data_IF_515674543198
#
_entry.id   IF_515674543198
#
_cell.length_a   1.000
_cell.length_b   1.000
_cell.length_c   1.000
_cell.angle_alpha   90.00
_cell.angle_beta   90.00
_cell.angle_gamma   90.00
#
_symmetry.space_group_name_H-M   'P 1'
#
loop_
_entity.id
_entity.type
_entity.pdbx_description
1 polymer ?
#
# COMPACT_ATOMS: atom_id res chain seq x y z
N UNK A 1 -9.20 -12.94 -1.94
CA UNK A 1 -7.83 -13.11 -1.36
C UNK A 1 -6.98 -11.64 -2.11
N UNK A 2 -6.87 -10.42 -1.97
CA UNK A 2 -6.17 -9.64 -2.63
C UNK A 2 -4.67 -9.89 -1.82
N UNK A 3 -3.80 -10.59 -2.40
CA UNK A 3 -2.37 -10.62 -1.67
C UNK A 3 -1.46 -9.58 -2.64
N UNK A 4 -1.36 -8.27 -3.20
CA UNK A 4 -0.72 -7.67 -3.82
C UNK A 4 0.66 -7.15 -2.91
N UNK A 5 0.31 -7.43 -2.03
CA UNK A 5 1.60 -6.23 -0.88
C UNK A 5 1.72 -7.58 -0.20
N UNK A 6 1.87 -9.13 -0.66
CA UNK A 6 2.45 -10.78 -0.11
C UNK A 6 4.05 -10.18 0.32
N UNK A 7 4.73 -9.56 -0.35
CA UNK A 7 6.14 -9.72 -0.14
C UNK A 7 6.64 -8.68 0.78
N UNK A 8 5.77 -7.59 0.51
CA UNK A 8 6.35 -6.32 1.33
C UNK A 8 5.37 -6.06 2.71
N UNK A 9 6.18 -7.17 3.34
CA UNK A 9 5.88 -7.16 5.16
C UNK A 9 6.98 -7.44 5.57
N UNK A 10 6.73 -6.49 6.74
CA UNK A 10 7.91 -6.00 7.75
C UNK A 10 7.82 -6.95 9.28
N UNK A 11 8.80 -7.65 9.44
CA UNK A 11 8.66 -8.34 10.76
C UNK A 11 7.94 -9.43 10.80
N UNK A 12 7.62 -10.07 10.06
CA UNK A 12 6.23 -10.99 10.04
C UNK A 12 6.01 -11.73 8.59
N UNK A 13 5.98 -13.05 7.89
CA UNK A 13 5.71 -13.16 6.50
C UNK A 13 4.05 -13.04 6.41
N UNK A 14 3.53 -12.75 5.03
CA UNK A 14 2.64 -12.75 4.62
C UNK A 14 1.45 -14.48 4.68
N UNK A 15 0.95 -14.98 5.20
CA UNK A 15 0.02 -15.67 5.43
C UNK A 15 -0.84 -15.72 4.11
N UNK A 16 -1.07 -16.88 3.13
CA UNK A 16 -2.24 -16.86 2.24
C UNK A 16 -3.37 -17.66 3.25
N UNK A 17 -4.46 -17.23 3.15
CA UNK A 17 -5.63 -17.38 3.54
C UNK A 17 -6.47 -18.96 2.66
N UNK A 18 -5.11 -19.19 1.34
CA UNK A 18 -5.66 -20.18 0.50
C UNK A 18 -5.03 -21.51 1.34
N UNK A 19 -3.34 -21.11 2.35
CA UNK A 19 -2.91 -21.64 2.73
C UNK A 19 -3.57 -22.70 3.91
N UNK A 20 -4.63 -22.34 4.45
CA UNK A 20 -5.29 -22.59 5.22
C UNK A 20 -6.26 -24.20 5.29
N UNK A 21 -6.48 -25.01 5.95
CA UNK A 21 -7.46 -25.78 5.78
C UNK A 21 -8.29 -25.88 5.12
N UNK A 22 -8.92 -26.36 4.25
CA UNK A 22 -10.40 -26.57 3.48
C UNK A 22 -10.68 -25.37 2.44
N UNK A 23 -9.56 -24.14 2.82
CA UNK A 23 -9.70 -23.08 2.00
C UNK A 23 -9.23 -23.06 0.36
N UNK A 24 -8.12 -23.86 -0.02
CA UNK A 24 -8.00 -24.03 -1.22
C UNK A 24 -9.01 -23.80 -2.47
N UNK A 25 -10.17 -24.72 -2.15
CA UNK A 25 -11.20 -24.72 -2.97
C UNK A 25 -12.31 -23.82 -3.14
N UNK A 26 -12.40 -22.62 -1.65
CA UNK A 26 -12.74 -21.61 -1.30
C UNK A 26 -12.41 -20.25 -1.87
N UNK A 27 -11.50 -20.25 -2.57
CA UNK A 27 -10.48 -18.87 -2.36
C UNK A 27 -10.13 -18.68 -3.69
N UNK A 28 -10.01 -17.30 -3.98
CA UNK A 28 -9.46 -16.85 -5.64
C UNK A 28 -8.17 -15.82 -4.74
N UNK A 29 -7.64 -16.02 -5.09
CA UNK A 29 -6.20 -15.59 -4.64
C UNK A 29 -5.60 -14.61 -5.70
N UNK A 30 -5.53 -13.26 -6.16
CA UNK A 30 -5.64 -12.18 -6.60
C UNK A 30 -3.67 -11.67 -6.42
N UNK A 31 -3.07 -11.73 -6.98
CA UNK A 31 -1.68 -10.87 -7.11
C UNK A 31 -1.20 -10.25 -8.20
N UNK A 32 0.10 -10.00 -8.20
CA UNK A 32 0.18 -9.18 -9.31
C UNK A 32 1.97 -8.58 -8.74
N UNK A 33 2.52 -8.28 -10.18
CA UNK A 33 3.69 -7.38 -10.76
C UNK A 33 3.72 -5.78 -10.19
N UNK A 34 2.85 -5.46 -9.91
CA UNK A 34 2.95 -3.90 -9.52
C UNK A 34 3.87 -3.37 -8.41
N UNK A 35 3.45 -4.26 -7.02
CA UNK A 35 4.27 -3.68 -6.06
C UNK A 35 5.22 -4.36 -5.75
N UNK A 36 5.83 -5.86 -5.54
CA UNK A 36 6.59 -6.67 -5.24
C UNK A 36 7.98 -6.52 -6.32
N UNK A 37 7.52 -6.35 -7.30
CA UNK A 37 8.33 -5.78 -8.84
C UNK A 37 8.70 -4.12 -9.13
N UNK A 38 8.09 -3.46 -8.58
CA UNK A 38 8.09 -2.01 -9.04
C UNK A 38 7.22 -2.38 -10.41
N UNK A 39 6.61 -3.01 -10.69
CA UNK A 39 5.85 -3.09 -12.24
C UNK A 39 4.68 -2.47 -12.21
N UNK A 40 4.68 -1.49 -11.62
CA UNK A 40 3.12 -0.58 -11.78
C UNK A 40 2.69 -0.28 -13.68
N UNK A 41 3.59 0.49 -13.86
CA UNK A 41 3.11 0.21 -15.57
C UNK A 41 2.73 -0.59 -16.22
N UNK A 42 2.95 -1.64 -16.13
CA UNK A 42 3.31 -2.83 -17.19
C UNK A 42 1.89 -3.72 -16.90
N UNK A 43 0.76 -3.20 -15.87
CA UNK A 43 -0.22 -3.97 -16.35
C UNK A 43 -1.00 -5.16 -15.70
N UNK A 44 0.18 -6.05 -14.77
CA UNK A 44 0.03 -7.45 -15.23
C UNK A 44 -0.23 -7.77 -13.64
N UNK A 45 -1.34 -8.57 -13.68
CA UNK A 45 -1.49 -9.32 -12.37
C UNK A 45 -2.20 -10.84 -12.59
N UNK A 46 -1.99 -11.68 -11.66
CA UNK A 46 -2.39 -13.01 -11.61
C UNK A 46 -3.76 -13.26 -10.80
N UNK A 47 -4.53 -14.14 -11.16
CA UNK A 47 -5.67 -14.96 -10.81
C UNK A 47 -5.66 -16.11 -10.33
N UNK A 48 -5.44 -16.78 -8.98
CA UNK A 48 -5.35 -18.52 -9.33
C UNK A 48 -6.31 -18.87 -8.20
N UNK A 49 -7.19 -19.80 -8.53
CA UNK A 49 -8.09 -20.51 -7.89
C UNK A 49 -9.15 -21.64 -8.46
N UNK A 50 -10.34 -21.84 -7.93
CA UNK A 50 -11.15 -22.82 -8.46
C UNK A 50 -11.01 -23.13 -9.95
N UNK A 51 -11.07 -23.85 -10.31
CA UNK A 51 -10.99 -24.32 -12.28
C UNK A 51 -11.95 -23.40 -12.89
N UNK A 52 -13.17 -23.87 -12.10
CA UNK A 52 -14.52 -23.70 -12.61
C UNK A 52 -14.78 -21.76 -12.57
N UNK A 53 -14.30 -21.52 -11.18
CA UNK A 53 -13.91 -19.77 -11.38
C UNK A 53 -13.12 -19.23 -12.30
N UNK A 54 -11.87 -19.58 -12.42
CA UNK A 54 -11.11 -19.16 -13.28
C UNK A 54 -11.44 -19.12 -14.75
N UNK A 55 -11.94 -20.36 -14.61
CA UNK A 55 -12.61 -20.66 -16.61
C UNK A 55 -13.58 -19.02 -16.67
N UNK A 56 -14.81 -18.99 -15.79
CA UNK A 56 -15.72 -17.97 -16.21
C UNK A 56 -15.35 -16.39 -15.87
N UNK A 57 -13.96 -16.23 -14.78
CA UNK A 57 -13.00 -15.12 -14.91
C UNK A 57 -12.52 -14.93 -16.39
N UNK A 58 -11.43 -16.07 -16.87
CA UNK A 58 -11.44 -15.57 -18.21
C UNK A 58 -12.25 -15.53 -19.24
N UNK A 59 -13.40 -16.08 -19.21
CA UNK A 59 -14.10 -15.53 -20.36
C UNK A 59 -14.56 -14.23 -20.66
N UNK A 60 -14.79 -13.67 -19.16
CA UNK A 60 -15.49 -12.19 -18.92
C UNK A 60 -13.94 -11.49 -18.96
N UNK A 61 -12.80 -11.61 -18.86
CA UNK A 61 -11.69 -11.25 -19.30
C UNK A 61 -11.47 -11.27 -20.78
N UNK A 62 -11.69 -12.01 -21.67
CA UNK A 62 -11.38 -11.92 -23.13
C UNK A 62 -12.28 -11.22 -23.92
N UNK A 63 -13.55 -10.97 -23.51
CA UNK A 63 -14.11 -10.19 -23.92
C UNK A 63 -14.11 -8.42 -23.40
N UNK A 64 -13.47 -8.16 -22.30
CA UNK A 64 -12.87 -6.76 -21.95
C UNK A 64 -11.51 -6.23 -22.25
N UNK A 65 -10.55 -7.31 -22.56
CA UNK A 65 -8.69 -6.83 -22.85
C UNK A 65 -8.50 -7.79 -23.48
N UNK A 66 -9.19 -8.66 -23.90
CA UNK A 66 -8.66 -9.72 -24.70
C UNK A 66 -7.76 -10.77 -24.22
N UNK A 67 -6.49 -10.33 -23.96
CA UNK A 67 -5.16 -10.74 -23.08
C UNK A 67 -4.54 -9.39 -22.83
N UNK A 68 -3.93 -9.97 -21.51
CA UNK A 68 -2.48 -9.22 -20.76
C UNK A 68 -1.29 -8.78 -22.25
N UNK A 69 -1.08 -7.56 -21.99
CA UNK A 69 -0.14 -7.26 -23.10
C UNK A 69 0.96 -8.61 -23.16
N UNK A 70 1.74 -9.08 -24.53
CA UNK A 70 2.96 -9.95 -24.59
C UNK A 70 3.98 -9.38 -23.52
N UNK A 71 4.48 -7.91 -24.07
CA UNK A 71 5.55 -7.57 -23.38
C UNK A 71 6.06 -7.43 -21.56
N UNK A 72 4.53 -7.24 -21.49
CA UNK A 72 4.61 -7.67 -19.73
C UNK A 72 4.15 -8.98 -19.36
N UNK A 73 4.08 -9.70 -20.52
CA UNK A 73 3.93 -11.35 -19.83
C UNK A 73 5.79 -11.30 -20.10
N UNK A 74 6.21 -11.55 -21.19
CA UNK A 74 7.86 -11.63 -20.56
C UNK A 74 8.77 -11.01 -19.63
N UNK A 75 8.08 -9.97 -19.35
CA UNK A 75 8.70 -9.19 -18.45
C UNK A 75 8.28 -9.82 -16.79
N UNK A 76 7.13 -10.18 -16.56
CA UNK A 76 6.99 -11.16 -15.22
C UNK A 76 7.38 -11.85 -15.73
N UNK A 77 7.72 -12.89 -16.54
CA UNK A 77 8.23 -13.82 -16.52
C UNK A 77 9.76 -14.03 -16.34
N UNK A 78 10.29 -13.04 -16.63
CA UNK A 78 11.63 -12.73 -16.39
C UNK A 78 11.77 -12.71 -15.05
N UNK A 79 10.81 -11.58 -14.11
CA UNK A 79 10.54 -11.20 -12.97
C UNK A 79 10.74 -12.64 -11.46
N UNK A 80 9.38 -13.62 -12.21
CA UNK A 80 9.59 -14.59 -11.65
C UNK A 80 10.84 -15.86 -12.15
N UNK A 81 11.04 -16.22 -12.81
CA UNK A 81 12.01 -16.65 -12.81
C UNK A 81 13.99 -16.34 -12.16
N UNK A 82 14.00 -14.96 -12.79
CA UNK A 82 14.99 -14.74 -12.49
C UNK A 82 16.13 -15.12 -11.03
N UNK A 83 17.17 -15.38 -10.73
CA UNK A 83 17.82 -15.92 -9.63
C UNK A 83 18.26 -14.64 -8.55
N UNK A 84 18.33 -13.38 -8.96
CA UNK A 84 18.36 -12.67 -8.30
C UNK A 84 16.76 -11.97 -7.41
N UNK A 85 15.88 -12.63 -8.26
CA UNK A 85 14.53 -12.22 -8.01
C UNK A 85 14.22 -11.74 -6.05
N UNK A 86 14.70 -12.92 -5.29
CA UNK A 86 14.61 -12.68 -3.66
C UNK A 86 15.68 -11.69 -3.31
N UNK A 87 16.70 -11.52 -3.29
CA UNK A 87 17.20 -10.61 -3.26
C UNK A 87 16.72 -8.93 -3.58
N UNK A 88 16.78 -8.99 -4.74
CA UNK A 88 16.09 -7.60 -4.91
C UNK A 88 14.80 -7.26 -4.49
N UNK A 89 13.94 -8.55 -4.34
CA UNK A 89 12.79 -7.76 -3.41
C UNK A 89 13.12 -7.42 -1.88
N UNK A 90 14.14 -8.28 -1.69
CA UNK A 90 14.42 -7.75 0.26
C UNK A 90 15.27 -6.66 0.12
N UNK A 91 15.97 -6.40 -0.87
CA UNK A 91 16.66 -4.87 -1.05
C UNK A 91 15.16 -3.27 -0.91
N UNK A 92 14.40 -3.76 -1.60
CA UNK A 92 13.09 -3.04 -1.70
C UNK A 92 12.79 -2.81 -0.73
N UNK A 93 12.39 -3.87 0.47
CA UNK A 93 11.34 -4.37 1.21
C UNK A 93 12.44 -3.87 2.76
N UNK A 94 13.47 -4.19 2.29
CA UNK A 94 14.23 -3.19 3.57
C UNK A 94 14.13 -1.67 3.23
N UNK A 95 14.72 -1.18 2.47
CA UNK A 95 14.02 0.27 2.24
C UNK A 95 13.08 1.02 2.64
N UNK A 96 11.99 0.06 2.13
CA UNK A 96 10.86 0.49 2.22
C UNK A 96 10.45 0.22 3.93
N UNK A 97 10.80 -0.22 4.84
CA UNK A 97 10.96 -0.45 6.44
C UNK A 97 11.60 0.26 6.91
N UNK A 98 12.76 1.16 6.47
CA UNK A 98 13.29 2.40 7.21
C UNK A 98 12.49 3.91 6.63
N UNK A 99 12.09 3.72 5.13
CA UNK A 99 10.93 4.96 5.21
C UNK A 99 9.69 5.18 6.45
N UNK A 100 9.19 3.64 6.58
CA UNK A 100 7.80 3.53 7.46
C UNK A 100 8.77 3.50 8.80
N UNK A 101 9.86 3.82 9.25
CA UNK A 101 9.98 3.91 10.42
C UNK A 101 10.08 5.13 10.37
N UNK A 102 11.26 5.95 9.74
CA UNK A 102 10.97 7.68 9.44
C UNK A 102 9.23 8.13 9.34
N UNK A 103 8.57 7.25 8.95
CA UNK A 103 6.88 7.89 8.71
C UNK A 103 6.01 8.18 9.84
N UNK A 104 6.66 6.52 10.78
CA UNK A 104 5.62 6.11 12.19
C UNK A 104 6.33 7.33 12.98
N UNK A 105 7.56 7.22 13.24
CA UNK A 105 8.38 8.39 14.21
C UNK A 105 7.94 9.95 14.31
N UNK A 106 8.09 9.91 12.76
CA UNK A 106 7.69 11.23 12.48
C UNK A 106 5.89 11.88 13.15
N UNK A 107 4.92 10.82 12.68
CA UNK A 107 3.75 11.24 13.19
C UNK A 107 4.37 11.27 14.67
N UNK A 108 4.55 9.86 15.70
CA UNK A 108 4.35 9.83 17.04
C UNK A 108 5.27 11.33 17.45
N UNK A 109 5.86 12.24 16.98
CA UNK A 109 7.08 13.08 17.50
C UNK A 109 5.92 14.56 17.21
N UNK A 110 5.11 14.06 16.43
CA UNK A 110 3.76 15.26 16.25
C UNK A 110 2.80 15.23 17.40
N UNK A 111 2.59 14.36 18.37
CA UNK A 111 1.91 13.61 19.11
C UNK A 111 0.70 13.17 18.58
N UNK A 112 1.04 13.12 16.85
CA UNK A 112 -0.42 11.97 16.28
C UNK A 112 -0.61 10.46 16.61
N UNK A 113 -1.19 9.63 17.02
CA UNK A 113 -1.87 8.74 17.09
C UNK A 113 -1.28 7.81 15.60
N UNK A 114 -0.34 6.62 15.52
CA UNK A 114 -0.26 5.85 14.79
C UNK A 114 -0.22 4.09 14.58
N UNK A 115 -0.62 3.53 14.33
CA UNK A 115 -0.58 2.21 14.61
C UNK A 115 0.54 1.76 13.16
N UNK A 116 1.45 1.11 13.67
CA UNK A 116 2.85 0.55 13.14
C UNK A 116 2.23 -0.81 12.37
N UNK A 117 2.06 0.49 10.55
CA UNK A 117 2.31 -0.90 9.68
C UNK A 117 2.97 -2.24 9.77
N UNK A 118 2.67 -3.37 9.26
CA UNK A 118 2.78 -4.58 8.92
C UNK A 118 3.47 -5.14 7.46
N UNK A 119 3.18 -3.99 6.87
CA UNK A 119 2.71 -4.14 5.39
C UNK A 119 2.64 -3.38 4.55
N UNK A 120 2.69 -3.24 3.41
CA UNK A 120 2.64 -1.97 2.15
C UNK A 120 3.51 -1.38 2.36
N UNK A 121 3.17 0.36 1.92
CA UNK A 121 4.34 1.27 1.88
C UNK A 121 2.66 2.69 2.79
N UNK A 122 2.20 2.19 3.39
CA UNK A 122 0.98 3.20 3.72
C UNK A 122 1.29 3.00 5.56
N UNK A 123 1.35 4.76 5.88
CA UNK A 123 0.90 4.89 7.69
C UNK A 123 -0.64 5.71 7.31
N UNK A 124 -1.39 5.33 8.39
CA UNK A 124 -2.88 5.67 8.99
C UNK A 124 -2.70 6.55 9.99
N UNK A 125 -2.56 7.72 10.45
CA UNK A 125 -2.28 8.14 11.38
C UNK A 125 -3.71 8.86 11.51
N UNK A 126 -3.71 9.15 13.20
CA UNK A 126 -5.35 9.83 13.57
C UNK A 126 -5.24 11.00 13.72
N UNK A 127 -5.86 11.86 13.04
CA UNK A 127 -6.20 13.76 13.30
C UNK A 127 -6.99 13.64 14.26
N UNK A 128 -7.70 12.86 15.12
CA UNK A 128 -8.74 13.58 16.11
C UNK A 128 -8.48 14.74 16.97
N UNK A 129 -7.15 14.54 16.81
CA UNK A 129 -6.64 15.49 18.16
C UNK A 129 -6.73 16.56 17.63
N UNK A 130 -6.69 17.08 15.89
CA UNK A 130 -6.62 18.42 15.66
C UNK A 130 -8.34 19.07 15.66
N UNK A 131 -9.35 18.03 16.21
CA UNK A 131 -10.50 18.34 16.02
C UNK A 131 -10.86 18.88 14.32
N UNK A 132 -10.41 18.71 13.29
CA UNK A 132 -10.86 18.29 12.14
C UNK A 132 -11.37 17.18 11.33
N UNK A 133 -11.96 17.49 10.56
CA UNK A 133 -12.88 16.31 9.69
C UNK A 133 -11.57 15.46 8.71
N UNK A 134 -11.46 14.32 8.35
CA UNK A 134 -10.46 13.86 7.12
C UNK A 134 -10.27 14.93 6.16
N UNK A 135 -11.26 14.98 5.77
CA UNK A 135 -11.36 15.98 4.32
C UNK A 135 -10.73 17.61 4.76
N UNK A 136 -11.02 17.82 5.59
CA UNK A 136 -10.47 19.48 6.61
C UNK A 136 -9.11 19.61 6.76
N UNK A 137 -8.81 18.30 7.10
CA UNK A 137 -7.15 18.60 7.17
C UNK A 137 -6.35 18.29 6.10
N UNK A 138 -7.34 17.00 5.13
CA UNK A 138 -6.32 17.15 4.02
C UNK A 138 -6.62 19.15 3.18
N UNK A 139 -7.58 19.02 2.65
CA UNK A 139 -7.61 20.65 2.39
C UNK A 139 -6.82 21.55 2.75
N UNK A 140 -6.96 21.64 4.20
CA UNK A 140 -6.12 22.79 4.44
C UNK A 140 -4.44 22.59 4.58
N UNK A 141 -4.21 21.14 4.52
CA UNK A 141 -2.67 20.43 5.02
C UNK A 141 -1.88 21.12 3.40
N UNK A 142 -2.89 21.08 2.13
CA UNK A 142 -2.79 21.24 0.48
C UNK A 142 -2.72 22.03 0.30
N UNK A 143 -3.30 23.45 0.68
CA UNK A 143 -3.69 24.39 0.70
C UNK A 143 -2.66 25.35 1.32
N UNK A 144 -2.25 25.47 2.77
CA UNK A 144 -1.34 26.18 3.26
C UNK A 144 -0.02 25.06 3.33
N UNK A 145 0.42 24.12 3.05
CA UNK A 145 1.68 23.32 2.97
C UNK A 145 2.30 22.77 2.04
N UNK A 146 1.12 22.79 0.88
CA UNK A 146 1.61 21.85 -0.38
C UNK A 146 1.81 20.39 -0.02
N UNK A 147 1.38 19.81 0.61
CA UNK A 147 1.14 18.32 1.13
C UNK A 147 0.26 17.68 0.79
N UNK A 148 -0.14 16.77 0.29
CA UNK A 148 -1.05 15.72 0.07
C UNK A 148 -1.19 14.46 0.20
N UNK A 149 -2.36 14.17 1.19
CA UNK A 149 -2.80 12.96 1.74
C UNK A 149 -4.05 12.56 1.39
N UNK A 150 -4.40 11.51 1.43
CA UNK A 150 -5.62 11.04 1.54
C UNK A 150 -6.42 11.11 2.72
N UNK A 151 -7.84 11.51 2.78
CA UNK A 151 -8.70 11.51 3.88
C UNK A 151 -9.67 10.16 4.18
N UNK A 152 -9.43 9.84 5.68
CA UNK A 152 -10.00 8.74 6.08
C UNK A 152 -11.10 8.23 5.53
N UNK A 153 -11.73 9.00 5.16
CA UNK A 153 -13.05 8.67 4.89
C UNK A 153 -13.38 7.96 3.90
N UNK A 154 -12.60 8.17 2.75
CA UNK A 154 -12.09 7.88 1.36
C UNK A 154 -12.14 6.17 1.50
N UNK A 155 -11.80 5.51 2.80
CA UNK A 155 -11.65 3.72 2.55
C UNK A 155 -12.89 3.36 3.59
N UNK A 156 -14.09 4.39 3.90
CA UNK A 156 -15.34 3.59 4.58
C UNK A 156 -15.35 4.90 5.84
N UNK A 157 -16.37 4.91 6.48
CA UNK A 157 -16.68 5.97 7.12
C UNK A 157 -16.63 5.54 8.86
N UNK A 158 -15.85 4.30 9.21
CA UNK A 158 -15.33 4.30 10.16
C UNK A 158 -13.58 4.83 10.29
N UNK A 159 -13.25 4.99 9.19
CA UNK A 159 -11.77 5.74 9.21
C UNK A 159 -11.47 7.59 9.27
N UNK A 160 -12.61 8.14 9.33
CA UNK A 160 -12.77 9.34 9.73
C UNK A 160 -12.23 9.78 10.95
N UNK A 161 -11.28 10.83 10.86
CA UNK A 161 -10.56 11.78 11.60
C UNK A 161 -9.03 10.60 11.93
N UNK A 162 -9.06 10.47 10.62
CA UNK A 162 -7.62 9.50 10.05
C UNK A 162 -6.95 10.27 8.85
N UNK A 163 -6.09 9.99 8.43
CA UNK A 163 -5.61 10.29 6.51
C UNK A 163 -4.46 9.02 6.31
N UNK A 164 -4.66 8.78 5.14
CA UNK A 164 -3.61 7.83 4.35
C UNK A 164 -2.18 8.57 3.78
N UNK A 165 -1.27 8.40 4.51
CA UNK A 165 0.12 8.99 3.63
C UNK A 165 0.83 7.32 3.31
N UNK A 166 1.61 8.22 2.11
CA UNK A 166 2.34 7.24 1.14
C UNK A 166 3.70 6.90 1.86
N UNK A 167 4.65 6.36 2.15
CA UNK A 167 5.59 6.14 2.05
C UNK A 167 6.77 5.46 0.64
N UNK A 168 6.25 5.71 -0.25
CA UNK A 168 6.44 5.04 -1.71
C UNK A 168 7.38 6.36 -1.76
N UNK A 169 8.05 7.26 -1.50
CA UNK A 169 9.46 8.45 -1.57
C UNK A 169 10.05 8.42 -1.27
N UNK A 170 11.03 9.18 -1.62
CA UNK A 170 12.62 9.01 -1.46
C UNK A 170 12.82 10.05 0.05
N UNK A 171 13.47 8.91 1.05
CA UNK A 171 13.82 9.48 2.65
C UNK A 171 13.48 11.05 2.51
N UNK A 172 14.28 11.70 1.65
CA UNK A 172 14.54 13.42 2.28
C UNK A 172 13.43 14.10 1.87
N UNK A 173 12.50 13.54 0.68
CA UNK A 173 10.98 14.19 0.19
C UNK A 173 10.36 13.54 1.14
N UNK A 174 10.40 12.21 1.79
CA UNK A 174 9.35 11.75 3.46
C UNK A 174 9.80 13.22 4.42
N UNK A 175 10.63 13.18 4.65
CA UNK A 175 11.04 13.87 5.72
C UNK A 175 10.56 15.53 5.55
N UNK A 176 10.94 16.16 4.59
CA UNK A 176 10.26 17.46 4.15
C UNK A 176 8.82 17.30 4.10
N UNK A 177 7.58 16.30 4.00
CA UNK A 177 6.54 16.22 4.44
C UNK A 177 6.77 16.38 5.62
N UNK A 178 7.33 15.48 6.61
CA UNK A 178 6.74 15.38 7.75
C UNK A 178 7.29 16.92 8.46
N UNK A 179 8.21 17.73 7.85
CA UNK A 179 8.64 19.10 8.31
C UNK A 179 7.44 19.65 8.36
N UNK A 180 6.95 19.53 7.20
CA UNK A 180 5.88 20.47 6.68
C UNK A 180 4.21 20.13 7.45
N UNK A 181 3.66 19.32 7.83
CA UNK A 181 2.85 18.34 8.56
C UNK A 181 2.79 18.77 10.09
N UNK A 182 4.43 19.03 10.51
CA UNK A 182 4.50 19.20 12.11
C UNK A 182 4.30 21.01 12.02
N UNK A 183 4.72 21.58 10.89
CA UNK A 183 4.27 22.96 11.15
C UNK A 183 2.81 23.12 10.81
N UNK A 184 2.26 22.43 10.27
CA UNK A 184 0.66 22.63 10.11
C UNK A 184 -0.14 22.17 11.78
N UNK A 185 0.56 20.56 11.83
CA UNK A 185 -0.27 20.05 13.28
C UNK A 185 -0.11 21.23 14.43
N UNK A 186 1.56 21.58 15.32
CA UNK A 186 1.52 23.03 15.66
C UNK A 186 0.53 23.91 15.79
N UNK A 187 -0.51 23.87 14.94
CA UNK A 187 -1.12 25.11 14.73
C UNK A 187 -2.29 24.73 15.85
N UNK A 188 -2.68 23.58 16.05
CA UNK A 188 -3.67 22.83 17.06
C UNK A 188 -2.84 22.56 18.56
N UNK A 189 -4.10 22.75 19.21
CA UNK A 189 -4.20 22.40 20.69
C UNK A 189 -4.20 20.65 21.11
N UNK A 190 -3.29 19.88 20.67
CA UNK A 190 -3.75 18.66 20.53
C UNK A 190 -4.18 18.08 21.90
N UNK A 191 -5.36 18.10 22.01
CA UNK A 191 -5.73 17.57 23.31
C UNK A 191 -6.07 15.62 23.59
#
# INVERSE_FOLDING_TARGET
TDEIYAELTYGKKHASIAALPDMYERCVVLNGFSKAFAMTGWRMGIAAGPAEVIFHMNKIHQFTTMSAGTTSQVAALEALTSPVRDEEIDVMRKEYDERRKIMVDGFRNMGLDVTEPEGAFYVFPSIKKTGLTSMEFCNRLLQEQKVAVIPGDAFGSCAEGYIRCSYAYSKDIIKKCLEKIAVFVSQFDLK
#
